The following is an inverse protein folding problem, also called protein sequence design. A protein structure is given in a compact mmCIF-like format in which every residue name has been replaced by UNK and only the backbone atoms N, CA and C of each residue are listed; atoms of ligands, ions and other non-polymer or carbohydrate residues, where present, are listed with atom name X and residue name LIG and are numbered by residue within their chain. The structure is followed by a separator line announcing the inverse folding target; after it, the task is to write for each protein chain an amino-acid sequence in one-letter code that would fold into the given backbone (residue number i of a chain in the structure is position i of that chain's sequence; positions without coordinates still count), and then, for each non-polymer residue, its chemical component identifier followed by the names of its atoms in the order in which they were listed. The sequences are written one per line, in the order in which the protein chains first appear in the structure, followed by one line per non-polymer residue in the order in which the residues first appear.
data_IF_820641932964
#
_entry.id   IF_820641932964
#
_cell.length_a   1.000
_cell.length_b   1.000
_cell.length_c   1.000
_cell.angle_alpha   90.00
_cell.angle_beta   90.00
_cell.angle_gamma   90.00
#
_symmetry.space_group_name_H-M   'P 1'
#
loop_
_entity.id
_entity.type
_entity.pdbx_description
1 polymer ?
#
# COMPACT_ATOMS: atom_id res chain seq x y z
N UNK A 1 12.38 3.10 12.67
CA UNK A 1 10.91 3.67 13.06
C UNK A 1 9.93 3.47 12.90
N UNK A 2 8.90 2.97 13.72
CA UNK A 2 7.64 2.39 13.48
C UNK A 2 7.22 3.60 14.29
N UNK A 3 5.77 4.08 13.99
CA UNK A 3 4.96 5.03 14.38
C UNK A 3 3.55 4.03 14.68
N UNK A 4 3.00 4.19 15.65
CA UNK A 4 1.89 3.93 15.81
C UNK A 4 0.83 4.47 15.42
N UNK A 5 -0.07 4.41 14.35
CA UNK A 5 -0.90 4.73 13.73
C UNK A 5 -2.42 4.05 14.25
N UNK A 6 -2.53 2.93 14.86
CA UNK A 6 -4.09 2.73 15.59
C UNK A 6 -5.09 2.95 15.75
N UNK A 7 -4.54 4.21 16.05
CA UNK A 7 -5.99 5.33 16.55
C UNK A 7 -6.30 6.44 15.34
N UNK A 8 -5.67 6.39 14.85
CA UNK A 8 -5.68 7.19 13.34
C UNK A 8 -6.25 6.00 12.47
N UNK A 9 -5.85 5.10 11.87
CA UNK A 9 -6.51 4.03 11.43
C UNK A 9 -7.66 3.84 11.62
N UNK A 10 -8.41 3.88 12.72
CA UNK A 10 -10.00 3.68 13.35
C UNK A 10 -10.96 5.02 12.72
N UNK A 11 -10.46 6.08 12.38
CA UNK A 11 -11.02 6.91 12.19
C UNK A 11 -10.82 7.71 10.56
N UNK A 12 -9.55 6.56 10.24
CA UNK A 12 -9.78 7.19 8.50
C UNK A 12 -10.63 6.33 7.79
N UNK A 13 -11.53 6.47 6.92
CA UNK A 13 -12.27 5.87 5.80
C UNK A 13 -11.41 4.66 5.13
N UNK A 14 -11.51 3.52 5.06
CA UNK A 14 -10.10 2.28 4.72
C UNK A 14 -11.04 2.28 3.12
N UNK A 15 -9.66 2.49 2.67
CA UNK A 15 -10.33 2.62 1.02
C UNK A 15 -10.24 1.08 0.80
N UNK A 16 -11.26 0.85 0.11
CA UNK A 16 -11.86 -1.23 -0.39
C UNK A 16 -11.03 -0.53 -1.88
N UNK A 17 -10.21 -1.38 -2.31
CA UNK A 17 -10.04 -1.55 -3.48
C UNK A 17 -9.78 -2.87 -3.26
N UNK A 18 -10.17 -3.25 -4.30
CA UNK A 18 -10.79 -5.13 -4.52
C UNK A 18 -9.32 -5.26 -5.24
N UNK A 19 -8.79 -6.00 -3.97
CA UNK A 19 -7.28 -6.85 -4.38
C UNK A 19 -7.93 -8.19 -4.76
N UNK A 20 -7.27 -8.58 -6.17
CA UNK A 20 -7.51 -9.84 -6.59
C UNK A 20 -6.84 -10.76 -5.72
N UNK A 21 -7.44 -12.01 -5.50
CA UNK A 21 -7.07 -13.62 -5.04
C UNK A 21 -5.60 -13.65 -5.85
N UNK A 22 -4.46 -14.65 -5.06
CA UNK A 22 -3.64 -14.96 -5.37
C UNK A 22 -3.63 -15.79 -6.75
N UNK A 23 -4.71 -16.56 -6.67
CA UNK A 23 -4.92 -17.80 -7.71
C UNK A 23 -5.23 -17.07 -9.22
N UNK A 24 -6.23 -16.05 -9.01
CA UNK A 24 -6.75 -15.29 -10.18
C UNK A 24 -5.27 -14.61 -10.67
N UNK A 25 -4.41 -14.08 -9.64
CA UNK A 25 -3.37 -13.68 -10.14
C UNK A 25 -2.06 -14.48 -11.46
N UNK A 26 -2.11 -15.73 -10.47
CA UNK A 26 -1.49 -17.07 -11.23
C UNK A 26 -2.09 -17.27 -12.67
N UNK A 27 -3.23 -17.19 -12.79
CA UNK A 27 -4.42 -17.64 -14.06
C UNK A 27 -3.66 -16.95 -14.62
N UNK A 28 -3.83 -15.81 -14.69
CA UNK A 28 -3.40 -14.76 -16.13
C UNK A 28 -1.96 -15.17 -16.39
N UNK A 29 -1.02 -15.51 -15.24
CA UNK A 29 0.53 -16.10 -15.81
C UNK A 29 0.72 -17.33 -16.37
N UNK A 30 -0.35 -17.80 -16.28
CA UNK A 30 -0.36 -19.47 -17.30
C UNK A 30 -0.01 -19.36 -19.00
N UNK A 31 0.81 -19.97 -19.09
CA UNK A 31 1.58 -20.58 -20.97
C UNK A 31 2.50 -18.85 -20.96
N UNK A 32 3.58 -18.22 -19.83
CA UNK A 32 4.25 -17.04 -20.15
C UNK A 32 5.52 -18.49 -19.69
N UNK A 33 6.72 -18.20 -20.55
CA UNK A 33 7.89 -19.04 -19.67
C UNK A 33 8.63 -18.43 -19.61
N UNK A 34 8.60 -16.51 -19.61
CA UNK A 34 9.91 -15.56 -18.56
C UNK A 34 8.92 -14.92 -17.88
N UNK A 35 9.33 -14.78 -16.18
CA UNK A 35 8.71 -14.15 -15.35
C UNK A 35 9.68 -12.88 -15.22
N UNK A 36 9.37 -11.48 -14.40
CA UNK A 36 10.22 -10.67 -14.05
C UNK A 36 9.44 -9.80 -13.02
N UNK A 37 9.98 -10.02 -11.62
CA UNK A 37 9.87 -9.34 -10.59
C UNK A 37 10.27 -8.03 -9.83
N UNK A 38 9.20 -7.01 -10.00
CA UNK A 38 9.46 -5.79 -10.02
C UNK A 38 9.22 -5.31 -8.69
N UNK A 39 10.39 -4.86 -7.41
CA UNK A 39 10.09 -4.68 -6.40
C UNK A 39 10.56 -3.01 -5.83
N UNK A 40 9.26 -2.64 -5.13
CA UNK A 40 9.69 -1.48 -5.04
C UNK A 40 9.35 -1.19 -3.17
N UNK A 41 10.74 -1.51 -3.08
CA UNK A 41 11.00 -1.59 -1.67
C UNK A 41 10.75 -0.08 -0.53
N UNK A 42 10.43 1.13 -1.16
CA UNK A 42 10.08 2.33 -0.87
C UNK A 42 8.92 2.60 -1.28
N UNK A 43 8.19 1.98 -1.74
CA UNK A 43 7.08 2.42 -2.72
C UNK A 43 6.04 3.60 -1.76
N UNK A 44 5.62 3.13 -0.93
CA UNK A 44 4.83 4.06 0.16
C UNK A 44 5.92 5.87 0.54
N UNK A 45 7.37 6.02 0.16
CA UNK A 45 7.66 6.98 0.22
C UNK A 45 7.66 7.90 -0.86
N UNK A 46 7.58 6.89 -1.85
CA UNK A 46 7.72 7.86 -3.27
C UNK A 46 6.44 8.49 -3.77
N UNK A 47 5.20 8.02 -3.27
CA UNK A 47 3.66 8.46 -2.84
C UNK A 47 3.65 9.71 -2.43
N UNK A 48 3.00 10.85 -2.94
CA UNK A 48 2.82 12.15 -2.29
C UNK A 48 1.59 11.83 -0.81
N UNK A 49 1.41 12.35 -0.02
CA UNK A 49 0.13 12.54 0.70
C UNK A 49 -0.20 14.03 0.15
N UNK A 50 -1.57 14.08 0.06
CA UNK A 50 -2.15 15.22 0.14
C UNK A 50 -1.59 16.12 1.31
N UNK A 51 -1.61 17.58 0.76
CA UNK A 51 -1.43 19.21 1.53
C UNK A 51 -2.34 18.63 2.91
N UNK A 52 -3.20 18.62 2.29
CA UNK A 52 -4.73 18.38 3.69
C UNK A 52 -4.46 17.28 4.44
N UNK A 53 -3.90 16.48 4.54
CA UNK A 53 -3.93 14.93 4.82
C UNK A 53 -2.38 15.27 6.06
N UNK A 54 -1.65 15.77 5.58
CA UNK A 54 -0.06 15.91 5.94
C UNK A 54 -0.12 15.91 7.00
N UNK A 55 -1.01 17.27 8.15
CA UNK A 55 -0.42 17.45 9.56
C UNK A 55 -1.64 15.97 10.47
N UNK A 56 -2.46 15.33 9.57
CA UNK A 56 -3.14 14.00 10.24
C UNK A 56 -2.06 13.07 10.71
N UNK A 57 -0.94 12.92 9.75
CA UNK A 57 0.12 12.43 10.04
C UNK A 57 1.52 12.82 11.04
N UNK A 58 1.29 13.53 11.23
CA UNK A 58 2.29 14.50 12.31
C UNK A 58 2.63 13.07 13.68
N UNK A 59 3.69 12.70 14.47
CA UNK A 59 3.91 11.90 15.35
C UNK A 59 5.10 13.01 16.07
N UNK A 60 4.62 12.70 17.49
CA UNK A 60 5.83 13.33 18.44
C UNK A 60 7.06 12.34 18.57
N UNK A 61 7.72 12.84 19.19
CA UNK A 61 9.31 11.33 19.50
C UNK A 61 9.58 11.26 21.07
#
# INVERSE_FOLDING_TARGET
MCIDYQELNKLTVKNRYPLPRIDDLFDQFQGLSVYSKIDLRSGYLQLRIKEEDIPITAFQT
#
